data_IF_466338647917
#
_entry.id   IF_466338647917
#
_cell.length_a   1.000
_cell.length_b   1.000
_cell.length_c   1.000
_cell.angle_alpha   90.00
_cell.angle_beta   90.00
_cell.angle_gamma   90.00
#
_symmetry.space_group_name_H-M   'P 1'
#
loop_
_entity.id
_entity.type
_entity.pdbx_description
1 polymer ?
#
# COMPACT_ATOMS: atom_id res chain seq x y z
N UNK A 1 -0.87 37.96 9.37
CA UNK A 1 -1.11 38.07 7.80
C UNK A 1 -2.41 36.98 7.55
N UNK A 2 -3.44 37.69 6.91
CA UNK A 2 -4.47 36.81 6.42
C UNK A 2 -4.13 35.44 6.08
N UNK A 3 -5.10 34.32 6.30
CA UNK A 3 -4.48 32.93 5.57
C UNK A 3 -5.35 32.63 4.86
N UNK A 4 -4.41 33.57 3.64
CA UNK A 4 -5.42 33.06 2.42
C UNK A 4 -4.72 31.56 1.89
N UNK A 5 -6.27 30.77 1.21
CA UNK A 5 -5.93 29.69 1.43
C UNK A 5 -5.54 29.79 -0.29
N UNK A 6 -4.24 28.90 -0.52
CA UNK A 6 -4.05 28.77 -1.94
C UNK A 6 -4.47 28.70 -2.85
N UNK A 7 -4.29 29.45 -3.90
CA UNK A 7 -5.02 29.21 -5.21
C UNK A 7 -4.25 28.32 -6.50
N UNK A 8 -3.11 28.24 -6.22
CA UNK A 8 -2.09 27.55 -7.11
C UNK A 8 -0.85 26.84 -6.30
N UNK A 9 -0.26 25.73 -6.77
CA UNK A 9 0.97 24.89 -6.45
C UNK A 9 2.10 26.03 -6.26
N UNK A 10 2.33 26.88 -6.99
CA UNK A 10 3.10 28.12 -5.94
C UNK A 10 3.09 28.81 -5.45
N UNK A 11 1.72 29.13 -4.73
CA UNK A 11 1.25 29.01 -3.38
C UNK A 11 1.17 28.79 -2.38
N UNK A 12 1.70 27.19 -2.66
CA UNK A 12 1.62 26.74 -1.17
C UNK A 12 3.19 27.13 0.01
N UNK A 13 2.80 26.81 1.03
CA UNK A 13 3.41 27.15 2.21
C UNK A 13 4.06 25.65 2.65
N UNK A 14 5.34 25.64 2.40
CA UNK A 14 5.94 24.33 2.60
C UNK A 14 6.38 24.18 3.82
N UNK A 15 6.34 23.36 4.58
CA UNK A 15 6.91 23.00 5.50
C UNK A 15 8.53 22.89 5.23
N UNK A 16 9.61 23.86 6.02
CA UNK A 16 10.74 23.66 5.80
C UNK A 16 11.44 22.52 6.63
N UNK A 17 10.92 22.18 7.12
CA UNK A 17 11.27 20.41 8.23
C UNK A 17 11.25 19.21 7.60
N UNK A 18 12.70 18.84 7.18
CA UNK A 18 12.12 17.46 6.46
C UNK A 18 12.14 16.46 7.87
N UNK A 19 11.28 15.21 7.36
CA UNK A 19 11.22 14.12 8.57
C UNK A 19 10.94 13.14 7.39
N UNK A 20 11.12 11.83 8.06
CA UNK A 20 10.94 10.12 7.48
C UNK A 20 9.39 10.30 7.02
N UNK A 21 9.45 9.77 6.05
CA UNK A 21 8.30 9.22 5.69
C UNK A 21 8.37 7.61 5.21
N UNK A 22 7.19 6.84 5.66
CA UNK A 22 7.21 5.59 5.73
C UNK A 22 6.00 4.95 4.71
N UNK A 23 6.09 4.37 3.92
CA UNK A 23 4.67 3.41 2.87
C UNK A 23 4.16 2.25 3.67
N UNK A 24 2.96 2.23 3.60
CA UNK A 24 2.06 1.04 4.64
C UNK A 24 2.86 -0.05 4.40
N UNK A 25 3.39 -0.42 3.16
CA UNK A 25 3.54 -1.63 3.23
C UNK A 25 5.37 -1.99 3.04
N UNK A 26 6.37 -0.72 3.58
CA UNK A 26 7.38 -0.85 4.47
C UNK A 26 7.04 -0.64 5.67
N UNK A 27 6.10 -0.23 6.35
CA UNK A 27 5.52 -0.10 7.64
C UNK A 27 5.54 -1.62 8.26
N UNK A 28 4.96 -2.60 7.52
CA UNK A 28 4.27 -3.90 8.08
C UNK A 28 5.88 -4.64 9.03
N UNK A 29 7.00 -4.31 8.41
CA UNK A 29 8.10 -5.59 9.08
C UNK A 29 8.25 -4.75 10.71
N UNK A 30 8.12 -3.75 10.82
CA UNK A 30 7.89 -2.75 12.24
C UNK A 30 7.05 -3.45 13.23
N UNK A 31 5.94 -4.66 12.93
CA UNK A 31 4.90 -4.82 13.47
C UNK A 31 5.69 -6.48 13.85
N UNK A 32 7.22 -6.89 13.47
CA UNK A 32 7.68 -8.10 13.53
C UNK A 32 8.05 -7.83 15.00
N UNK A 33 7.50 -8.72 15.69
CA UNK A 33 8.54 -8.84 17.41
C UNK A 33 9.50 -9.43 17.44
N UNK A 34 9.85 -9.19 18.53
CA UNK A 34 11.11 -10.07 18.93
C UNK A 34 10.80 -11.35 19.41
N UNK A 35 11.03 -12.34 19.36
CA UNK A 35 10.87 -13.98 19.80
C UNK A 35 11.75 -15.10 20.02
N UNK A 36 11.81 -15.93 20.64
CA UNK A 36 12.91 -16.71 20.87
C UNK A 36 13.43 -17.56 19.78
N UNK A 37 12.23 -17.74 18.65
CA UNK A 37 12.32 -18.30 17.17
C UNK A 37 11.85 -18.01 15.99
N UNK A 38 11.91 -18.05 14.96
CA UNK A 38 11.19 -17.42 13.75
C UNK A 38 9.86 -17.65 13.41
N UNK A 39 9.13 -19.14 14.12
CA UNK A 39 7.86 -19.20 13.50
C UNK A 39 7.30 -18.98 14.56
N UNK A 40 7.27 -18.56 15.90
CA UNK A 40 7.21 -17.56 17.02
C UNK A 40 6.75 -16.12 16.60
N UNK A 41 8.15 -16.05 16.34
CA UNK A 41 7.78 -14.18 15.69
C UNK A 41 6.89 -14.37 14.97
N UNK A 42 6.97 -14.88 13.78
CA UNK A 42 6.31 -14.83 12.29
C UNK A 42 4.67 -14.95 12.92
N UNK A 43 4.26 -16.12 13.94
CA UNK A 43 2.85 -16.47 14.25
C UNK A 43 2.60 -15.21 15.20
N UNK A 44 3.56 -14.58 15.70
CA UNK A 44 2.76 -13.35 16.98
C UNK A 44 2.35 -12.17 15.47
N UNK A 45 3.33 -12.07 14.56
CA UNK A 45 3.08 -10.84 13.59
C UNK A 45 1.14 -10.89 12.90
N UNK A 46 0.72 -11.82 12.80
CA UNK A 46 -0.28 -12.45 12.26
C UNK A 46 -1.69 -12.00 13.40
N UNK A 47 -1.16 -11.85 14.86
CA UNK A 47 -2.12 -10.83 15.70
C UNK A 47 -1.93 -9.48 15.69
N UNK A 48 -0.21 -9.39 15.40
CA UNK A 48 -0.13 -7.71 15.79
C UNK A 48 -0.03 -6.75 14.34
N UNK A 49 -0.71 -7.52 13.59
CA UNK A 49 -0.85 -5.97 12.09
C UNK A 49 -1.79 -5.23 12.60
N UNK A 50 -1.28 -3.88 11.59
CA UNK A 50 -1.79 -2.70 11.68
C UNK A 50 -3.52 -2.84 11.07
N UNK A 51 -4.88 -2.29 11.76
CA UNK A 51 -5.92 -1.89 11.27
C UNK A 51 -6.41 -1.65 9.91
N UNK A 52 -6.93 -2.35 9.60
CA UNK A 52 -7.50 -1.96 7.98
C UNK A 52 -8.23 -0.70 7.82
N UNK A 53 -8.63 -0.25 8.79
CA UNK A 53 -9.18 1.08 9.03
C UNK A 53 -8.27 2.09 8.92
N UNK A 54 -7.16 2.06 9.57
CA UNK A 54 -6.19 3.06 9.94
C UNK A 54 -5.25 2.83 8.11
N UNK A 55 -5.03 1.68 7.80
CA UNK A 55 -4.54 1.47 6.38
C UNK A 55 -5.21 2.59 5.29
N UNK A 56 -6.30 2.27 5.48
CA UNK A 56 -7.52 2.81 4.20
C UNK A 56 -7.47 4.28 4.78
N UNK A 57 -7.65 5.11 5.79
CA UNK A 57 -7.63 6.32 5.97
C UNK A 57 -6.56 7.00 5.73
N UNK A 58 -5.14 6.35 5.85
CA UNK A 58 -4.01 6.80 5.22
C UNK A 58 -4.35 7.11 3.84
N UNK A 59 -4.36 5.67 3.33
CA UNK A 59 -4.44 5.91 1.75
C UNK A 59 -5.65 7.16 1.36
N UNK A 60 -6.65 6.95 1.84
CA UNK A 60 -7.96 8.28 1.16
C UNK A 60 -6.93 9.49 1.53
N UNK A 61 -5.81 9.60 2.76
CA UNK A 61 -5.55 10.75 3.15
C UNK A 61 -4.68 11.18 1.91
N UNK A 62 -3.83 10.34 1.36
CA UNK A 62 -3.29 10.83 -0.13
C UNK A 62 -3.85 10.94 -1.00
N UNK A 63 -4.90 10.28 -1.06
CA UNK A 63 -5.98 10.13 -1.99
C UNK A 63 -6.19 11.49 -2.53
N UNK A 64 -6.87 11.88 -1.57
CA UNK A 64 -7.07 13.70 -1.40
C UNK A 64 -6.09 14.71 -1.30
N UNK A 65 -5.10 14.40 -0.80
CA UNK A 65 -4.35 15.19 -1.49
C UNK A 65 -3.70 14.78 -3.14
N UNK A 66 -3.85 14.02 -3.56
CA UNK A 66 -3.41 13.81 -4.80
C UNK A 66 -4.58 15.03 -5.76
N UNK A 67 -5.97 14.65 -5.36
CA UNK A 67 -6.68 15.49 -5.96
C UNK A 67 -7.13 17.15 -5.65
N UNK A 68 -6.43 17.63 -4.52
CA UNK A 68 -5.96 18.65 -3.94
C UNK A 68 -4.83 19.61 -5.09
N UNK A 69 -3.93 18.23 -5.05
CA UNK A 69 -2.91 19.06 -6.06
C UNK A 69 -3.19 18.72 -7.59
N UNK A 70 -3.58 17.93 -8.21
CA UNK A 70 -4.74 18.50 -9.30
C UNK A 70 -5.63 19.08 -9.38
N UNK A 71 -6.22 19.65 -8.36
CA UNK A 71 -7.28 21.23 -8.04
C UNK A 71 -6.09 22.24 -8.11
N UNK A 72 -5.05 22.55 -7.57
CA UNK A 72 -3.84 23.65 -7.39
C UNK A 72 -3.32 23.61 -9.01
N UNK A 73 -3.18 22.82 -8.94
CA UNK A 73 -1.93 22.76 -10.37
C UNK A 73 -3.29 23.18 -11.80
N UNK A 74 -3.91 23.08 -11.73
CA UNK A 74 -4.61 24.24 -13.08
C UNK A 74 -4.34 25.02 -13.73
N UNK A 75 -4.01 26.29 -14.11
CA UNK A 75 -3.32 26.76 -14.78
C UNK A 75 -1.82 27.33 -14.08
N UNK A 76 -1.14 26.55 -13.62
CA UNK A 76 0.20 26.63 -12.74
C UNK A 76 0.90 25.43 -13.44
N UNK A 77 1.15 25.55 -14.42
CA UNK A 77 2.32 24.53 -15.06
C UNK A 77 3.82 24.23 -14.22
N UNK A 78 3.97 26.17 -14.13
CA UNK A 78 5.71 25.84 -13.13
C UNK A 78 5.39 25.00 -11.93
N UNK A 79 3.78 25.09 -11.10
CA UNK A 79 4.13 24.40 -9.68
C UNK A 79 3.87 23.41 -10.17
N UNK A 80 3.11 22.67 -11.12
CA UNK A 80 3.12 21.18 -11.33
C UNK A 80 4.69 20.19 -11.76
N UNK A 81 5.09 21.19 -12.86
CA UNK A 81 6.50 20.71 -13.02
C UNK A 81 7.37 20.56 -11.26
N UNK A 82 7.45 21.86 -10.74
CA UNK A 82 7.86 21.60 -9.52
C UNK A 82 8.09 20.74 -8.78
N UNK A 83 6.37 20.53 -8.49
CA UNK A 83 6.14 19.12 -7.43
C UNK A 83 5.95 17.70 -8.35
N UNK A 84 6.20 17.34 -9.38
CA UNK A 84 6.20 16.41 -9.76
C UNK A 84 6.56 15.11 -9.03
N UNK A 85 7.82 15.04 -8.20
CA UNK A 85 8.02 14.24 -7.17
C UNK A 85 7.25 13.99 -5.54
N UNK A 86 6.39 15.31 -5.74
CA UNK A 86 5.64 15.27 -4.27
C UNK A 86 4.38 14.63 -5.16
N UNK A 87 4.05 14.72 -6.22
CA UNK A 87 2.83 13.83 -6.96
C UNK A 87 3.10 12.73 -6.63
N UNK A 88 4.43 12.14 -7.09
CA UNK A 88 4.85 10.20 -7.44
C UNK A 88 5.11 9.89 -5.92
N UNK A 89 5.26 10.55 -4.77
CA UNK A 89 5.51 10.37 -3.37
C UNK A 89 4.16 9.89 -3.00
N UNK A 90 3.06 10.99 -2.90
CA UNK A 90 2.01 10.85 -3.16
C UNK A 90 0.66 9.30 -3.59
N UNK A 91 1.65 9.24 -5.11
CA UNK A 91 1.14 8.31 -5.62
C UNK A 91 1.35 6.96 -5.26
N UNK A 92 2.66 6.51 -5.13
CA UNK A 92 3.47 5.42 -4.14
C UNK A 92 2.64 4.96 -2.96
N UNK A 93 2.76 6.16 -2.01
CA UNK A 93 1.73 5.73 -0.48
C UNK A 93 0.57 5.30 -0.70
N UNK A 94 -0.36 6.14 -1.75
CA UNK A 94 -1.95 5.88 -1.14
C UNK A 94 -1.83 4.57 -2.24
N UNK A 95 -1.19 4.41 -3.16
CA UNK A 95 -1.04 3.01 -3.52
C UNK A 95 -0.40 1.71 -2.89
N UNK A 96 0.37 2.18 -2.28
CA UNK A 96 0.76 0.82 -0.85
C UNK A 96 -0.47 0.73 0.32
N UNK A 97 -0.55 2.13 0.49
CA UNK A 97 -2.48 1.52 1.71
C UNK A 97 -3.42 0.59 0.99
N UNK A 98 -3.46 0.97 -0.41
CA UNK A 98 -4.91 0.79 -1.50
C UNK A 98 -4.37 -1.16 -1.90
N UNK A 99 -3.24 -1.69 -1.18
CA UNK A 99 -2.82 -2.79 -1.32
C UNK A 99 -2.33 -3.27 -0.34
N UNK A 100 -1.85 -2.75 0.65
CA UNK A 100 -1.97 -3.11 2.43
C UNK A 100 -2.58 -3.32 2.84
N UNK A 101 -4.15 -2.93 2.73
CA UNK A 101 -5.48 -3.25 3.31
C UNK A 101 -5.68 -4.24 2.77
N UNK A 102 -5.65 -4.90 1.41
CA UNK A 102 -6.50 -5.94 0.95
C UNK A 102 -4.84 -7.44 0.90
N UNK A 103 -3.93 -6.90 1.36
CA UNK A 103 -2.71 -7.72 2.11
C UNK A 103 -2.79 -8.28 3.70
N UNK A 104 -2.95 -7.26 4.25
CA UNK A 104 -3.30 -7.77 5.58
C UNK A 104 -4.07 -8.64 5.56
N UNK A 105 -4.26 -9.57 6.67
CA UNK A 105 -5.65 -10.40 7.19
C UNK A 105 -6.14 -9.50 8.17
N UNK A 106 -7.94 -9.70 8.24
CA UNK A 106 -8.68 -8.90 8.93
C UNK A 106 -8.25 -9.72 10.55
N UNK A 107 -8.38 -8.78 11.54
CA UNK A 107 -8.64 -9.32 12.89
C UNK A 107 -9.52 -8.79 13.55
N UNK A 108 -10.42 -7.84 13.15
CA UNK A 108 -11.94 -7.58 14.16
C UNK A 108 -13.00 -7.86 12.99
N UNK A 109 -14.35 -7.36 13.25
CA UNK A 109 -15.72 -7.54 12.62
C UNK A 109 -15.40 -6.01 11.59
N UNK A 110 -14.81 -5.08 11.75
CA UNK A 110 -14.52 -3.74 11.63
C UNK A 110 -13.62 -3.99 10.38
N UNK A 111 -12.96 -4.31 10.25
CA UNK A 111 -11.60 -5.02 9.39
C UNK A 111 -12.00 -5.58 8.19
N UNK A 112 -13.01 -6.51 8.85
CA UNK A 112 -13.53 -7.83 7.58
C UNK A 112 -14.20 -6.99 7.04
N UNK A 113 -15.13 -6.43 7.28
CA UNK A 113 -16.12 -5.23 7.05
C UNK A 113 -15.86 -4.22 5.40
N UNK A 114 -14.21 -3.63 6.22
CA UNK A 114 -13.53 -2.71 5.19
C UNK A 114 -12.72 -3.00 4.76
N UNK A 115 -12.46 -4.39 3.99
CA UNK A 115 -11.84 -5.00 3.65
C UNK A 115 -13.39 -5.51 2.66
N UNK A 116 -14.20 -6.18 2.73
CA UNK A 116 -15.30 -6.60 2.29
C UNK A 116 -16.08 -5.20 1.58
N UNK A 117 -15.56 -3.74 1.56
CA UNK A 117 -16.36 -2.99 0.93
C UNK A 117 -15.39 -2.45 -0.12
N UNK A 118 -13.85 -2.69 0.46
CA UNK A 118 -12.96 -2.01 -0.66
C UNK A 118 -13.13 -3.18 -1.83
N UNK A 119 -13.38 -4.35 -1.54
CA UNK A 119 -13.08 -5.46 -2.43
C UNK A 119 -14.47 -5.26 -3.55
N UNK A 120 -15.15 -4.64 -2.56
CA UNK A 120 -16.71 -4.16 -3.30
C UNK A 120 -16.69 -3.39 -4.70
N UNK A 121 -16.08 -2.23 -4.04
CA UNK A 121 -15.46 -1.07 -4.82
C UNK A 121 -14.70 -1.69 -5.77
N UNK A 122 -13.93 -1.69 -5.69
CA UNK A 122 -13.08 -2.68 -6.63
C UNK A 122 -13.31 -3.94 -7.60
N UNK A 123 -14.27 -4.75 -7.20
CA UNK A 123 -15.10 -5.42 -8.46
C UNK A 123 -15.78 -4.31 -8.77
N UNK A 124 -16.89 -3.60 -8.66
CA UNK A 124 -17.68 -2.82 -9.21
C UNK A 124 -16.52 -1.74 -10.24
N UNK A 125 -15.61 -1.35 -10.10
CA UNK A 125 -14.80 -0.77 -10.77
C UNK A 125 -13.97 -1.65 -11.93
N UNK A 126 -13.81 -2.84 -12.03
CA UNK A 126 -13.50 -4.11 -12.41
C UNK A 126 -14.91 -4.61 -13.26
N UNK A 127 -15.91 -4.18 -12.86
CA UNK A 127 -17.07 -4.58 -14.36
C UNK A 127 -17.12 -3.20 -14.78
N UNK A 128 -16.64 -2.15 -14.75
CA UNK A 128 -16.47 -0.58 -15.73
C UNK A 128 -15.45 -0.54 -16.44
N UNK A 129 -13.91 -1.06 -15.78
CA UNK A 129 -13.35 -1.24 -16.69
C UNK A 129 -13.23 -1.76 -18.26
N UNK A 130 -12.05 -1.33 -19.08
CA UNK A 130 -12.37 -1.53 -20.68
C UNK A 130 -11.55 -2.57 -20.90
N UNK A 131 -10.16 -2.47 -19.95
CA UNK A 131 -9.66 -3.18 -20.36
C UNK A 131 -9.85 -4.79 -19.35
N UNK A 132 -10.06 -5.74 -19.95
CA UNK A 132 -10.09 -6.81 -19.63
C UNK A 132 -9.08 -7.74 -18.75
N UNK A 133 -7.96 -7.65 -19.03
CA UNK A 133 -6.73 -7.99 -18.66
C UNK A 133 -6.67 -7.09 -16.71
N UNK A 134 -7.34 -5.60 -16.72
CA UNK A 134 -7.22 -4.86 -15.51
C UNK A 134 -8.34 -5.46 -14.93
N UNK A 135 -9.81 -5.66 -15.76
CA UNK A 135 -10.85 -6.14 -14.42
C UNK A 135 -10.28 -7.40 -14.14
N UNK A 136 -9.63 -8.35 -14.73
CA UNK A 136 -9.33 -9.70 -14.32
C UNK A 136 -8.38 -9.82 -13.24
N UNK A 137 -7.40 -8.94 -13.62
CA UNK A 137 -6.72 -8.64 -12.39
C UNK A 137 -6.90 -7.82 -11.17
N UNK A 138 -8.15 -6.93 -11.10
CA UNK A 138 -8.66 -6.43 -10.21
C UNK A 138 -9.64 -7.55 -9.30
N UNK A 139 -10.58 -8.55 -10.44
CA UNK A 139 -11.35 -9.64 -9.83
C UNK A 139 -10.32 -10.26 -8.89
N UNK A 140 -9.08 -10.50 -9.42
CA UNK A 140 -8.27 -11.81 -8.73
C UNK A 140 -7.59 -11.06 -7.43
N UNK A 141 -7.28 -9.90 -7.37
CA UNK A 141 -6.48 -9.16 -6.31
C UNK A 141 -7.82 -9.22 -4.79
N UNK A 142 -9.04 -9.11 -5.54
CA UNK A 142 -10.23 -9.06 -4.73
C UNK A 142 -11.13 -10.30 -4.29
N UNK A 143 -10.11 -11.88 -4.95
CA UNK A 143 -11.03 -13.14 -4.24
C UNK A 143 -10.32 -13.35 -3.06
N UNK A 144 -9.28 -12.61 -2.47
CA UNK A 144 -8.89 -13.44 -1.06
C UNK A 144 -9.91 -12.34 0.39
N UNK A 145 -10.95 -11.48 -0.44
CA UNK A 145 -11.67 -10.55 1.01
C UNK A 145 -12.97 -11.54 0.63
N UNK A 146 -13.46 -11.20 2.42
CA UNK A 146 -14.07 -11.71 3.20
C UNK A 146 -15.54 -11.48 2.50
N UNK A 147 -16.58 -12.30 2.37
CA UNK A 147 -17.94 -12.00 1.89
C UNK A 147 -18.50 -10.65 2.44
N UNK A 148 -19.16 -9.79 2.02
CA UNK A 148 -19.84 -8.56 2.27
C UNK A 148 -21.18 -8.68 2.80
N UNK A 149 -21.10 -8.48 4.21
CA UNK A 149 -22.19 -8.77 5.16
C UNK A 149 -23.01 -7.72 4.82
N UNK A 150 -24.41 -7.81 4.14
CA UNK A 150 -25.40 -7.00 3.41
C UNK A 150 -26.59 -6.39 4.67
N UNK A 151 -26.61 -7.05 5.86
CA UNK A 151 -27.38 -7.08 7.41
C UNK A 151 -26.22 -7.05 8.42
N UNK A 152 -26.10 -5.66 8.97
CA UNK A 152 -25.60 -5.62 9.96
C UNK A 152 -26.87 -5.71 11.12
N UNK A 153 -27.02 -6.93 11.61
CA UNK A 153 -28.44 -6.65 12.72
C UNK A 153 -27.41 -6.17 13.89
N UNK A 154 -27.48 -4.86 14.29
CA UNK A 154 -27.09 -4.05 15.42
C UNK A 154 -27.40 -4.49 16.19
N UNK A 155 -26.67 -5.06 17.31
CA UNK A 155 -27.20 -5.56 18.39
C UNK A 155 -27.34 -5.05 19.68
N UNK A 156 -27.09 -3.94 19.68
CA UNK A 156 -26.93 -2.21 20.40
C UNK A 156 -26.84 -0.67 20.09
N UNK A 157 -26.86 -0.12 20.84
CA UNK A 157 -26.50 1.07 20.26
C UNK A 157 -25.49 1.70 20.09
N UNK A 158 -24.50 1.49 21.04
CA UNK A 158 -22.77 1.16 21.05
C UNK A 158 -21.94 0.67 19.84
N UNK A 159 -23.07 -0.71 19.68
CA UNK A 159 -22.72 -0.94 18.42
C UNK A 159 -22.99 -0.20 16.89
N UNK A 160 -24.15 0.64 17.12
CA UNK A 160 -24.40 1.14 16.01
C UNK A 160 -22.96 2.44 15.80
N UNK A 161 -23.15 3.13 17.38
CA UNK A 161 -21.96 4.21 17.30
C UNK A 161 -20.74 3.37 16.46
N UNK A 162 -20.31 2.53 17.19
CA UNK A 162 -18.87 1.85 16.17
C UNK A 162 -18.90 1.92 14.89
N UNK A 163 -20.42 1.30 14.29
CA UNK A 163 -20.10 1.09 13.15
C UNK A 163 -20.47 2.67 12.29
N UNK A 164 -21.15 3.79 12.59
CA UNK A 164 -20.98 4.58 12.07
C UNK A 164 -19.34 5.65 11.93
N UNK A 165 -18.35 5.00 13.54
CA UNK A 165 -17.05 6.03 13.21
C UNK A 165 -16.92 4.95 12.21
N UNK A 166 -16.79 3.66 12.62
CA UNK A 166 -15.80 2.52 11.11
C UNK A 166 -16.15 3.30 9.66
N UNK A 167 -17.66 3.58 9.60
CA UNK A 167 -18.05 4.13 8.21
C UNK A 167 -17.49 5.59 7.75
N UNK A 168 -17.25 6.08 8.91
CA UNK A 168 -17.13 7.58 8.66
C UNK A 168 -15.11 7.50 8.29
N UNK A 169 -15.07 6.88 9.16
CA UNK A 169 -13.28 6.52 8.97
C UNK A 169 -13.01 5.81 7.65
N UNK A 170 -13.51 5.09 6.75
CA UNK A 170 -13.67 4.24 5.67
C UNK A 170 -13.81 5.42 4.45
N UNK A 171 -14.77 6.40 4.62
CA UNK A 171 -15.15 7.35 3.80
C UNK A 171 -14.69 8.45 3.60
N UNK A 172 -13.72 8.45 5.10
CA UNK A 172 -12.31 9.98 5.00
C UNK A 172 -13.47 10.58 5.54
N UNK A 173 -14.47 11.18 5.82
CA UNK A 173 -15.21 11.70 6.27
C UNK A 173 -14.33 11.60 8.12
N UNK A 174 -13.72 11.04 8.68
CA UNK A 174 -12.98 11.26 9.94
C UNK A 174 -11.31 10.43 9.15
N UNK A 175 -10.40 11.38 9.20
CA UNK A 175 -8.93 11.04 8.65
C UNK A 175 -8.08 10.44 9.89
N UNK A 176 -7.15 9.72 9.58
CA UNK A 176 -6.00 10.27 10.50
C UNK A 176 -5.16 11.78 10.09
N UNK A 177 -4.79 11.63 11.79
CA UNK A 177 -3.92 13.49 12.21
C UNK A 177 -2.78 13.13 11.18
N UNK A 178 -2.78 14.35 10.13
CA UNK A 178 -1.53 14.63 9.70
C UNK A 178 -0.44 14.14 10.37
N UNK A 179 0.87 13.68 10.31
CA UNK A 179 2.22 13.67 10.59
C UNK A 179 2.90 14.51 10.15
N UNK A 180 3.68 14.89 11.59
CA UNK A 180 4.31 16.16 11.48
C UNK A 180 5.75 15.91 12.67
N UNK A 181 6.98 16.71 12.00
CA UNK A 181 8.22 16.56 12.34
C UNK A 181 8.24 15.73 14.20
N UNK A 182 7.66 16.60 14.53
CA UNK A 182 7.06 15.47 16.21
C UNK A 182 6.37 14.01 16.54
N UNK A 183 6.10 13.53 15.81
CA UNK A 183 4.88 12.37 15.73
C UNK A 183 5.81 11.47 14.73
N UNK A 184 6.59 12.27 13.43
CA UNK A 184 7.09 11.29 12.49
C UNK A 184 7.90 9.99 13.22
N UNK A 185 7.67 8.68 12.97
CA UNK A 185 9.26 7.93 13.49
C UNK A 185 9.49 7.19 12.42
N UNK A 186 10.68 6.73 11.99
CA UNK A 186 11.77 5.86 10.57
C UNK A 186 10.63 4.51 11.10
N UNK A 187 10.12 3.85 10.03
CA UNK A 187 9.55 2.88 9.99
C UNK A 187 8.11 3.38 9.84
N UNK A 188 7.28 3.94 10.99
CA UNK A 188 5.78 4.30 10.93
C UNK A 188 5.23 4.72 9.77
N UNK A 189 4.20 4.09 9.17
CA UNK A 189 3.38 4.80 8.24
C UNK A 189 2.42 6.12 9.02
N UNK A 190 2.73 7.06 7.93
CA UNK A 190 2.10 8.62 8.41
C UNK A 190 1.04 8.94 7.05
N UNK A 191 0.08 10.20 7.41
CA UNK A 191 -0.39 10.98 6.84
C UNK A 191 0.18 12.03 6.33
N UNK A 192 0.57 11.91 5.16
CA UNK A 192 1.16 12.85 4.66
C UNK A 192 0.74 14.42 3.29
N UNK A 193 0.34 15.48 3.72
CA UNK A 193 0.10 16.71 2.74
C UNK A 193 0.88 17.20 2.22
N UNK A 194 0.07 17.76 1.32
CA UNK A 194 1.10 18.49 0.29
C UNK A 194 2.14 19.96 0.72
N UNK A 195 1.80 20.10 1.71
CA UNK A 195 2.71 21.19 2.53
C UNK A 195 3.82 20.31 3.15
N UNK A 196 3.94 19.07 3.47
CA UNK A 196 5.04 18.23 3.51
C UNK A 196 5.79 18.13 2.18
N UNK A 197 5.99 19.00 1.45
CA UNK A 197 6.68 18.10 -0.41
C UNK A 197 8.21 18.35 -0.08
N UNK A 198 8.68 18.77 0.58
CA UNK A 198 10.53 18.42 0.75
C UNK A 198 10.72 17.42 1.65
N UNK A 199 9.60 16.51 2.61
CA UNK A 199 9.78 14.94 3.07
C UNK A 199 9.26 14.17 1.98
N UNK A 200 7.99 14.46 1.21
CA UNK A 200 7.95 13.51 0.35
C UNK A 200 8.61 13.69 -1.04
N UNK A 201 9.86 14.74 -1.35
CA UNK A 201 10.25 14.80 -2.58
C UNK A 201 11.62 13.82 -2.10
N UNK A 202 12.09 14.02 -0.85
CA UNK A 202 13.16 13.16 0.22
C UNK A 202 12.56 12.06 -0.31
N UNK A 203 11.73 11.45 0.34
CA UNK A 203 11.38 10.02 0.36
C UNK A 203 11.30 9.36 -1.35
N UNK A 204 10.72 10.12 -1.84
CA UNK A 204 10.75 9.99 -3.58
C UNK A 204 12.19 9.89 -3.91
N UNK A 205 12.88 10.89 -3.64
CA UNK A 205 14.44 10.63 -4.00
C UNK A 205 15.04 9.36 -3.68
N UNK A 206 15.22 8.60 -2.96
CA UNK A 206 15.66 7.79 -2.02
C UNK A 206 15.01 6.25 -2.21
N UNK A 207 14.77 5.69 -3.26
CA UNK A 207 13.99 4.60 -3.05
C UNK A 207 14.33 3.22 -2.33
N UNK A 208 13.43 2.87 -1.93
CA UNK A 208 13.91 1.15 -1.91
C UNK A 208 14.79 0.47 -2.32
N UNK A 209 16.28 -0.38 -2.00
CA UNK A 209 17.12 -1.15 -2.96
C UNK A 209 15.80 -2.48 -3.63
N UNK A 210 15.24 -2.26 -4.95
CA UNK A 210 14.68 -3.23 -5.27
C UNK A 210 15.19 -4.60 -5.41
N UNK A 211 16.67 -4.80 -5.34
CA UNK A 211 17.27 -6.44 -5.51
C UNK A 211 16.78 -6.63 -4.38
N UNK A 212 17.48 -5.97 -3.25
CA UNK A 212 17.42 -6.25 -1.87
C UNK A 212 15.74 -6.48 -2.01
N UNK A 213 14.80 -6.07 -1.93
CA UNK A 213 13.51 -6.73 -1.63
C UNK A 213 13.23 -7.81 -2.54
N UNK A 214 13.39 -7.96 -3.24
CA UNK A 214 13.38 -9.87 -4.21
C UNK A 214 14.25 -10.11 -3.35
N UNK A 215 15.43 -10.30 -3.24
CA UNK A 215 16.44 -11.03 -2.68
C UNK A 215 15.80 -11.72 -1.30
N UNK A 216 15.20 -10.66 -0.40
CA UNK A 216 14.55 -10.54 1.02
C UNK A 216 13.28 -11.28 0.69
N UNK A 217 12.05 -11.36 -0.78
CA UNK A 217 11.10 -12.32 -0.32
C UNK A 217 10.99 -13.20 -0.93
N UNK A 218 12.16 -13.39 -1.67
CA UNK A 218 12.22 -15.20 -1.87
C UNK A 218 12.74 -15.60 -0.75
N UNK A 219 14.08 -15.14 -0.47
CA UNK A 219 14.42 -16.16 1.15
C UNK A 219 13.03 -15.91 2.15
N UNK A 220 12.26 -15.20 2.28
CA UNK A 220 11.35 -15.42 2.99
C UNK A 220 10.12 -16.55 2.54
N UNK A 221 10.21 -16.42 1.26
CA UNK A 221 9.28 -17.65 0.49
C UNK A 221 9.90 -18.90 1.15
N UNK A 222 11.08 -19.17 0.76
CA UNK A 222 11.65 -19.91 1.02
C UNK A 222 11.83 -20.81 2.25
N UNK A 223 11.98 -20.18 3.39
CA UNK A 223 12.16 -20.25 4.80
C UNK A 223 10.66 -20.62 4.67
N UNK A 224 9.58 -20.17 4.95
CA UNK A 224 8.42 -20.52 5.42
C UNK A 224 7.90 -21.74 4.73
N UNK A 225 8.40 -22.19 3.11
CA UNK A 225 7.84 -23.23 2.61
C UNK A 225 8.39 -24.80 3.58
N UNK A 226 9.81 -24.18 3.76
CA UNK A 226 10.10 -25.26 4.96
C UNK A 226 9.41 -25.40 6.80
N UNK A 227 8.80 -24.68 7.00
CA UNK A 227 8.06 -24.60 9.05
C UNK A 227 7.21 -25.60 8.88
N UNK A 228 6.47 -26.31 7.57
CA UNK A 228 5.67 -27.58 8.07
C UNK A 228 6.72 -29.21 8.60
N UNK A 229 7.56 -28.73 9.13
CA UNK A 229 8.52 -30.00 9.42
C UNK A 229 9.47 -29.36 11.18
N UNK A 230 8.65 -28.06 11.32
CA UNK A 230 9.45 -27.67 12.30
C UNK A 230 8.33 -28.16 13.75
N UNK A 231 9.20 -28.25 14.35
CA UNK A 231 8.11 -29.20 16.23
C UNK A 231 7.55 -27.47 16.43
N UNK A 232 6.01 -27.48 16.26
CA UNK A 232 5.41 -26.35 16.86
C UNK A 232 3.68 -26.89 16.22
N UNK A 233 2.63 -26.44 16.91
CA UNK A 233 1.82 -26.69 16.31
C UNK A 233 1.15 -26.23 15.16
N UNK A 234 0.28 -27.14 13.96
CA UNK A 234 0.03 -26.63 12.94
C UNK A 234 -0.53 -25.28 13.31
N UNK A 235 -1.60 -24.90 13.81
CA UNK A 235 -1.86 -23.58 13.73
C UNK A 235 -0.66 -22.78 13.98
N UNK A 236 -0.06 -22.48 14.57
CA UNK A 236 1.48 -21.77 14.66
C UNK A 236 2.37 -21.43 13.92
N UNK A 237 2.34 -23.06 12.91
CA UNK A 237 2.79 -22.93 11.34
C UNK A 237 2.27 -22.50 10.50
N UNK A 238 0.66 -22.42 10.79
CA UNK A 238 -0.15 -21.85 9.40
C UNK A 238 0.18 -20.30 9.68
N UNK A 239 -0.39 -19.71 11.36
CA UNK A 239 -0.38 -18.46 11.07
C UNK A 239 1.16 -17.52 10.64
N UNK A 240 2.89 -18.29 10.85
CA UNK A 240 3.77 -18.38 10.65
C UNK A 240 3.91 -17.90 9.01
N UNK A 241 3.55 -18.74 8.51
CA UNK A 241 3.62 -19.02 7.49
C UNK A 241 2.78 -17.87 6.51
N UNK A 242 1.47 -17.58 6.66
CA UNK A 242 0.71 -16.04 6.09
C UNK A 242 1.26 -15.00 6.85
N UNK A 243 2.16 -15.19 7.87
CA UNK A 243 2.67 -13.62 8.07
C UNK A 243 3.26 -13.08 7.45
N UNK A 244 4.57 -14.87 7.49
CA UNK A 244 5.79 -14.56 6.07
C UNK A 244 5.21 -13.85 5.15
N UNK A 245 4.30 -14.91 4.05
CA UNK A 245 3.85 -14.37 2.93
C UNK A 245 3.26 -12.88 2.50
N UNK A 246 2.25 -12.74 4.05
CA UNK A 246 2.56 -11.14 4.10
C UNK A 246 3.68 -10.40 3.64
N UNK A 247 4.64 -10.61 4.29
CA UNK A 247 5.81 -9.75 4.54
C UNK A 247 6.61 -9.36 3.13
N UNK A 248 6.38 -11.17 2.56
CA UNK A 248 6.94 -11.38 1.07
C UNK A 248 6.39 -10.54 0.23
N UNK A 249 5.22 -10.42 -0.02
CA UNK A 249 4.38 -10.02 -1.11
C UNK A 249 4.39 -8.67 -0.77
N UNK A 250 4.69 -7.99 0.56
CA UNK A 250 5.08 -6.46 0.41
C UNK A 250 5.90 -6.01 0.15
N UNK A 251 7.14 -6.62 0.47
CA UNK A 251 8.37 -6.48 -0.41
C UNK A 251 8.18 -6.45 -1.88
N UNK A 252 7.41 -7.61 -2.46
CA UNK A 252 7.44 -7.88 -4.15
C UNK A 252 6.42 -6.87 -4.28
N UNK A 253 5.35 -6.12 -3.80
CA UNK A 253 4.23 -5.24 -3.98
C UNK A 253 5.19 -3.85 -4.44
N UNK A 254 6.01 -3.51 -3.43
CA UNK A 254 6.76 -2.25 -3.06
C UNK A 254 7.80 -2.76 -4.61
N UNK A 255 8.65 -3.36 -4.43
CA UNK A 255 9.11 -3.32 -6.18
C UNK A 255 8.39 -3.09 -7.21
N UNK A 256 7.06 -3.92 -7.50
CA UNK A 256 6.14 -3.38 -8.41
C UNK A 256 6.12 -1.73 -8.20
N UNK A 257 5.53 -1.54 -7.25
CA UNK A 257 5.17 0.17 -7.00
C UNK A 257 5.90 1.64 -7.67
N UNK A 258 6.88 0.94 -7.10
CA UNK A 258 8.13 2.49 -7.53
C UNK A 258 8.84 2.38 -9.06
N UNK A 259 8.98 3.21 -9.49
CA UNK A 259 9.40 3.45 -10.75
C UNK A 259 11.29 3.04 -11.06
N UNK A 260 10.70 2.22 -12.47
CA UNK A 260 12.65 2.07 -12.78
C UNK A 260 13.44 2.80 -12.68
N UNK A 261 14.32 3.23 -12.28
CA UNK A 261 15.48 4.39 -12.75
C UNK A 261 16.97 3.87 -13.51
N UNK A 262 17.05 2.55 -13.10
CA UNK A 262 18.18 1.59 -13.52
C UNK A 262 17.79 0.37 -14.56
N UNK A 263 18.92 -0.12 -15.40
CA UNK A 263 18.52 -1.42 -15.98
C UNK A 263 18.10 -2.60 -14.55
N UNK A 264 19.26 -2.71 -13.93
CA UNK A 264 18.97 -3.10 -12.85
C UNK A 264 17.49 -3.51 -11.79
N UNK A 265 16.48 -1.83 -11.97
CA UNK A 265 15.61 -1.91 -11.32
C UNK A 265 14.57 -3.06 -12.45
N UNK A 266 14.69 -2.58 -13.47
CA UNK A 266 13.94 -3.10 -14.20
C UNK A 266 14.41 -5.13 -14.40
N UNK A 267 14.84 -5.13 -14.22
CA UNK A 267 15.45 -6.86 -13.84
C UNK A 267 14.52 -7.71 -12.57
N UNK A 268 15.00 -6.73 -11.77
CA UNK A 268 13.86 -6.79 -10.15
C UNK A 268 12.66 -7.18 -10.67
N UNK A 269 12.09 -6.13 -11.22
CA UNK A 269 11.20 -6.03 -11.89
C UNK A 269 10.49 -7.17 -12.15
N UNK A 270 11.33 -7.71 -13.34
CA UNK A 270 10.87 -9.08 -13.83
C UNK A 270 11.38 -10.26 -13.32
N UNK A 271 12.42 -10.32 -12.08
CA UNK A 271 12.51 -10.73 -11.19
C UNK A 271 11.31 -11.54 -10.20
N UNK A 272 10.16 -10.08 -9.77
CA UNK A 272 9.46 -9.79 -8.72
C UNK A 272 7.88 -11.05 -9.89
N UNK A 273 7.89 -10.70 -11.17
CA UNK A 273 6.92 -11.26 -12.16
C UNK A 273 7.29 -12.56 -12.01
N UNK A 274 8.45 -13.09 -11.92
CA UNK A 274 8.93 -14.37 -12.42
C UNK A 274 8.47 -15.20 -11.05
N UNK A 275 8.76 -14.88 -9.68
CA UNK A 275 8.40 -15.39 -8.23
C UNK A 275 7.34 -15.33 -8.54
N UNK A 276 6.49 -14.53 -8.61
CA UNK A 276 4.97 -14.53 -8.44
C UNK A 276 4.04 -15.79 -9.91
N UNK A 277 5.14 -15.84 -10.83
CA UNK A 277 4.15 -16.98 -11.81
C UNK A 277 4.86 -18.54 -11.22
N UNK A 278 5.90 -18.04 -10.34
CA UNK A 278 5.74 -19.77 -10.29
C UNK A 278 5.27 -20.38 -8.63
N UNK A 279 4.89 -19.11 -8.02
CA UNK A 279 4.15 -19.53 -6.48
C UNK A 279 2.64 -19.91 -6.87
N UNK A 280 2.46 -20.86 -7.91
CA UNK A 280 1.38 -20.98 -8.03
C UNK A 280 0.27 -21.75 -6.82
N UNK A 281 0.86 -22.32 -6.58
CA UNK A 281 -0.05 -22.93 -4.98
C UNK A 281 -0.45 -21.99 -3.77
N UNK A 282 0.32 -20.05 -4.13
CA UNK A 282 0.14 -19.32 -2.97
C UNK A 282 -1.23 -18.64 -3.72
N UNK A 283 -1.95 -18.21 -2.34
CA UNK A 283 -3.15 -17.39 -2.75
C UNK A 283 -3.16 -16.40 -3.75
N UNK A 284 -3.60 -16.46 -4.86
CA UNK A 284 -4.11 -16.12 -6.08
C UNK A 284 -4.17 -14.67 -5.78
N UNK A 285 -4.67 -14.12 -5.27
CA UNK A 285 -4.75 -12.41 -4.61
C UNK A 285 -3.90 -11.58 -3.93
N UNK A 286 -2.75 -12.68 -3.15
CA UNK A 286 -1.25 -12.03 -3.33
C UNK A 286 -0.55 -11.72 -4.50
N UNK A 287 -0.62 -12.94 -5.55
CA UNK A 287 0.11 -12.58 -6.49
C UNK A 287 -0.92 -11.95 -7.53
N UNK A 288 -1.85 -11.61 -7.47
CA UNK A 288 -2.80 -10.90 -7.90
C UNK A 288 -2.46 -8.59 -7.57
N UNK A 289 -2.11 -8.67 -6.38
CA UNK A 289 -1.72 -7.38 -5.49
C UNK A 289 -0.46 -6.82 -5.99
N UNK A 290 0.68 -7.69 -6.35
CA UNK A 290 1.82 -7.51 -6.94
C UNK A 290 2.13 -7.22 -8.31
N UNK A 291 1.19 -7.95 -9.31
CA UNK A 291 0.75 -7.64 -10.69
C UNK A 291 0.18 -6.12 -10.53
N UNK A 292 -0.93 -5.83 -10.05
CA UNK A 292 -1.39 -4.35 -9.87
C UNK A 292 -0.22 -3.36 -9.45
N UNK A 293 0.49 -4.07 -8.27
CA UNK A 293 1.68 -2.80 -7.94
C UNK A 293 2.60 -2.79 -8.93
N UNK A 294 3.02 -3.46 -10.38
CA UNK A 294 3.57 -3.32 -11.12
C UNK A 294 3.40 -2.36 -12.11
N UNK A 295 2.20 -2.84 -12.76
CA UNK A 295 1.04 -1.53 -13.28
C UNK A 295 1.20 -0.17 -13.08
N UNK A 296 0.83 -0.44 -11.92
CA UNK A 296 1.08 1.30 -11.18
C UNK A 296 2.75 1.54 -11.73
N UNK A 297 3.70 1.02 -10.87
CA UNK A 297 4.58 1.39 -11.34
C UNK A 297 5.03 1.64 -12.40
N UNK A 298 4.89 0.71 -13.52
CA UNK A 298 4.94 1.05 -14.61
C UNK A 298 4.42 2.41 -15.57
N UNK A 299 2.99 2.80 -14.76
CA UNK A 299 2.12 3.95 -15.45
C UNK A 299 3.04 5.41 -14.54
N UNK A 300 3.41 5.53 -13.74
CA UNK A 300 4.18 6.02 -12.91
C UNK A 300 5.60 6.24 -13.65
N UNK A 301 6.00 5.73 -14.19
CA UNK A 301 7.44 5.34 -15.07
C UNK A 301 7.51 6.04 -16.75
N UNK A 302 5.66 5.57 -17.53
CA UNK A 302 5.29 6.50 -18.41
C UNK A 302 5.34 8.16 -18.41
N UNK A 303 5.07 8.83 -17.08
CA UNK A 303 4.99 9.77 -17.05
C UNK A 303 6.57 10.96 -17.21
N UNK A 304 7.55 10.16 -16.95
CA UNK A 304 8.89 11.17 -17.80
C UNK A 304 10.13 9.92 -17.90
N UNK A 305 10.50 10.92 -19.21
CA UNK A 305 12.04 10.24 -19.61
C UNK A 305 13.01 10.20 -18.38
N UNK A 306 13.00 10.16 -17.23
CA UNK A 306 14.00 9.94 -16.07
C UNK A 306 13.85 8.59 -15.51
N UNK A 307 12.48 7.58 -15.82
CA UNK A 307 11.75 6.22 -15.54
C UNK A 307 12.58 5.51 -16.62
N UNK A 308 12.87 4.20 -16.64
CA UNK A 308 13.23 3.46 -17.36
C UNK A 308 11.36 2.41 -17.92
N UNK A 309 11.01 2.40 -18.89
CA UNK A 309 9.91 1.33 -18.92
C UNK A 309 10.32 0.84 -19.71
N UNK A 310 9.51 -0.67 -20.00
CA UNK A 310 9.28 -1.53 -20.73
C UNK A 310 8.71 -0.65 -21.82
N UNK A 311 9.69 -1.22 -23.23
CA UNK A 311 8.76 -0.34 -24.60
C UNK A 311 8.11 -1.57 -24.72
N UNK A 312 6.45 -1.12 -24.53
CA UNK A 312 4.95 -2.37 -25.01
C UNK A 312 5.37 -1.99 -26.54
N UNK A 313 6.44 -3.27 -27.02
CA UNK A 313 6.20 -3.80 -28.46
C UNK A 313 4.17 -3.91 -28.89
N UNK A 314 4.00 -2.98 -29.43
CA UNK A 314 2.19 -3.54 -29.37
C UNK A 314 2.45 -4.11 -30.54
N UNK A 315 1.84 -5.44 -29.65
CA UNK A 315 1.38 -6.77 -30.97
C UNK A 315 0.16 -6.43 -31.31
#
# INVERSE_FOLDING_TARGET
MPNMTPRTLSELKLDPIVFPVTDDLAGLERFLPDAPDEIERFALLAVKTPSILDIRGRAVAHEMQMDRLVALAGDDPIGLEARADTANALAVLAHAGQIAQMLVPARTEQDRWAQAEVAHERKRAARRSKSRRDAALLRRACSGAPPRIKEHRLASPTALSDSVTAMARFVGAILPEPTDDRSARTGEPGAYRLEDAHSLEAYFAAPPDLAELVAGAGALLERSDGWSRADHSAGKIDDAVQAAQVLAYARLARVGLWPARSAGDLQSKADAETIVARRSTDPDHLRALVLLALDVGHTIARQSDRFRSIQTVEL
#
